data_IF_173200131827
#
_entry.id   IF_173200131827
#
_cell.length_a   1.000
_cell.length_b   1.000
_cell.length_c   1.000
_cell.angle_alpha   90.00
_cell.angle_beta   90.00
_cell.angle_gamma   90.00
#
_symmetry.space_group_name_H-M   'P 1'
#
loop_
_entity.id
_entity.type
_entity.pdbx_description
1 polymer ?
#
# COMPACT_ATOMS: atom_id res chain seq x y z
N UNK A 1 6.15 -26.36 -3.78
CA UNK A 1 4.27 -25.56 -3.04
C UNK A 1 4.81 -24.85 -2.46
N UNK A 2 5.58 -23.56 -2.08
CA UNK A 2 5.28 -23.41 -1.08
C UNK A 2 4.13 -23.27 0.39
N UNK A 3 4.12 -23.50 0.96
CA UNK A 3 3.13 -23.29 1.91
C UNK A 3 2.71 -21.81 2.48
N UNK A 4 1.38 -21.22 1.78
CA UNK A 4 1.11 -19.95 2.26
C UNK A 4 0.23 -20.02 3.39
N UNK A 5 0.36 -19.38 4.26
CA UNK A 5 -0.86 -19.46 5.30
C UNK A 5 -1.76 -17.81 5.39
N UNK A 6 -2.47 -17.67 5.92
CA UNK A 6 -3.47 -16.38 6.16
C UNK A 6 -2.89 -15.89 7.14
N UNK A 7 -2.31 -14.19 6.13
CA UNK A 7 -1.73 -13.36 6.99
C UNK A 7 -2.20 -13.25 8.02
N UNK A 8 -1.51 -12.72 9.42
CA UNK A 8 -1.92 -12.33 10.38
C UNK A 8 -0.90 -11.07 11.21
N UNK A 9 -1.97 -10.78 11.89
CA UNK A 9 -0.60 -9.25 12.64
C UNK A 9 -1.10 -9.59 13.87
N UNK A 10 -0.23 -9.66 15.17
CA UNK A 10 -0.37 -10.04 16.43
C UNK A 10 -1.23 -10.91 16.40
N UNK A 11 -1.10 -11.91 15.92
CA UNK A 11 -2.16 -13.22 15.71
C UNK A 11 -3.68 -13.18 15.55
N UNK A 12 -3.77 -11.89 14.60
CA UNK A 12 -5.44 -11.32 14.43
C UNK A 12 -5.34 -11.36 12.99
N UNK A 13 -6.57 -11.46 12.34
CA UNK A 13 -7.00 -11.06 11.55
C UNK A 13 -6.78 -9.57 10.85
N UNK A 14 -6.43 -9.55 9.81
CA UNK A 14 -6.41 -8.19 9.09
C UNK A 14 -8.09 -7.74 8.98
N UNK A 15 -8.59 -7.20 10.32
CA UNK A 15 -9.94 -6.71 10.38
C UNK A 15 -10.54 -5.16 10.25
N UNK A 16 -9.15 -4.18 9.98
CA UNK A 16 -9.46 -2.49 10.05
C UNK A 16 -9.94 -2.21 8.63
N UNK A 17 -9.64 -2.90 7.51
CA UNK A 17 -10.33 -2.13 6.26
C UNK A 17 -12.07 -2.90 6.62
N UNK A 18 -12.42 -2.34 5.51
CA UNK A 18 -14.15 -2.05 5.20
C UNK A 18 -14.26 -3.74 4.82
N UNK A 19 -15.27 -4.23 4.88
CA UNK A 19 -15.61 -6.19 4.60
C UNK A 19 -15.54 -6.23 3.18
N UNK A 20 -16.05 -5.09 2.25
CA UNK A 20 -16.19 -5.34 1.10
C UNK A 20 -14.79 -5.71 0.33
N UNK A 21 -13.50 -4.67 1.15
CA UNK A 21 -12.10 -4.96 0.56
C UNK A 21 -11.54 -6.25 1.20
N UNK A 22 -12.21 -7.12 2.33
CA UNK A 22 -11.41 -7.79 3.00
C UNK A 22 -12.42 -9.10 2.26
N UNK A 23 -13.28 -9.23 1.48
CA UNK A 23 -14.19 -10.14 0.92
C UNK A 23 -13.09 -10.41 -0.13
N UNK A 24 -12.80 -9.33 -1.16
CA UNK A 24 -12.27 -9.24 -2.52
C UNK A 24 -10.73 -9.48 -2.41
N UNK A 25 -10.14 -9.26 -1.43
CA UNK A 25 -8.52 -9.32 -0.65
C UNK A 25 -7.98 -10.42 -0.20
N UNK A 26 -7.18 -10.98 -0.88
CA UNK A 26 -6.44 -11.85 0.22
C UNK A 26 -4.82 -11.86 0.54
N UNK A 27 -4.78 -11.81 1.63
CA UNK A 27 -3.39 -11.61 2.08
C UNK A 27 -2.82 -13.12 2.98
N UNK A 28 -1.60 -13.56 2.48
CA UNK A 28 -0.97 -14.40 2.80
C UNK A 28 0.26 -14.49 3.10
N UNK A 29 1.06 -14.88 4.19
CA UNK A 29 2.54 -15.21 5.00
C UNK A 29 3.04 -16.46 4.00
N UNK A 30 4.36 -16.34 3.77
CA UNK A 30 5.10 -17.47 3.52
C UNK A 30 5.35 -18.57 4.48
N UNK A 31 6.78 -19.52 4.82
CA UNK A 31 7.60 -19.76 5.68
C UNK A 31 8.52 -19.30 6.35
N UNK A 32 8.85 -18.02 5.49
CA UNK A 32 9.98 -16.99 5.38
C UNK A 32 9.70 -15.55 6.44
N UNK A 33 8.03 -15.66 6.36
CA UNK A 33 7.57 -14.17 6.79
C UNK A 33 7.46 -13.14 5.83
N UNK A 34 7.54 -13.20 4.66
CA UNK A 34 7.15 -12.47 3.69
C UNK A 34 5.89 -12.74 2.93
N UNK A 35 4.83 -11.49 2.40
CA UNK A 35 3.86 -12.08 2.37
C UNK A 35 3.77 -11.48 0.74
N UNK A 36 2.46 -11.65 0.64
CA UNK A 36 1.50 -12.06 -0.67
C UNK A 36 0.56 -11.16 -0.54
N UNK A 37 -0.13 -10.50 -0.68
CA UNK A 37 -0.84 -9.26 -1.38
C UNK A 37 -1.29 -9.43 -2.65
N UNK A 38 -2.73 -9.97 -2.09
CA UNK A 38 -3.47 -9.94 -3.61
C UNK A 38 -4.98 -8.75 -3.17
N UNK A 39 -4.90 -7.88 -4.38
CA UNK A 39 -6.24 -7.33 -4.54
C UNK A 39 -7.50 -6.98 -5.45
N UNK A 40 -8.36 -6.89 -4.94
CA UNK A 40 -9.19 -6.98 -6.07
C UNK A 40 -9.23 -8.38 -7.18
N UNK A 41 -9.52 -9.26 -6.08
CA UNK A 41 -9.58 -10.70 -6.82
C UNK A 41 -10.93 -11.05 -7.76
N UNK A 42 -10.07 -11.74 -8.96
CA UNK A 42 -11.35 -11.76 -10.23
C UNK A 42 -11.42 -10.83 -11.12
N UNK A 43 -10.88 -9.35 -10.72
CA UNK A 43 -11.38 -8.54 -11.46
C UNK A 43 -10.22 -8.59 -12.59
N UNK A 44 -10.56 -7.43 -13.91
CA UNK A 44 -9.25 -7.36 -14.65
C UNK A 44 -8.02 -6.62 -14.38
N UNK A 45 -8.97 -5.57 -13.62
CA UNK A 45 -7.31 -4.95 -13.05
C UNK A 45 -7.17 -4.75 -10.80
N UNK A 46 -6.88 -6.73 -11.46
CA UNK A 46 -6.48 -7.24 -10.02
C UNK A 46 -5.01 -7.09 -9.67
N UNK A 47 -4.80 -7.05 -9.04
CA UNK A 47 -3.61 -6.52 -8.21
C UNK A 47 -2.54 -7.16 -7.29
N UNK A 48 -1.13 -7.97 -6.88
CA UNK A 48 -0.46 -8.81 -6.22
C UNK A 48 0.79 -8.11 -5.87
N UNK A 49 1.00 -8.28 -4.95
CA UNK A 49 2.16 -7.77 -4.36
C UNK A 49 3.03 -8.81 -3.40
N UNK A 50 4.32 -8.56 -3.94
CA UNK A 50 5.07 -9.73 -2.59
C UNK A 50 5.96 -8.34 -1.65
N UNK A 51 6.15 -8.87 -0.56
CA UNK A 51 7.12 -7.86 0.84
C UNK A 51 7.93 -8.83 1.14
N UNK A 52 8.72 -8.55 0.49
CA UNK A 52 10.09 -9.17 1.22
C UNK A 52 10.76 -8.52 2.36
N UNK A 53 10.86 -9.22 3.58
CA UNK A 53 11.22 -9.02 4.31
C UNK A 53 12.96 -9.22 4.67
N UNK A 54 13.54 -10.03 3.54
CA UNK A 54 14.49 -10.50 3.58
C UNK A 54 15.44 -9.16 3.40
N UNK A 55 16.40 -9.42 4.13
CA UNK A 55 17.77 -8.65 3.49
C UNK A 55 18.51 -8.70 2.45
N UNK A 56 17.95 -9.70 1.66
CA UNK A 56 18.79 -10.06 0.37
C UNK A 56 18.58 -9.06 -0.86
N UNK A 57 19.19 -8.69 -1.96
CA UNK A 57 19.26 -8.22 -3.00
C UNK A 57 17.99 -8.97 -3.54
N UNK A 58 17.11 -8.47 -4.23
CA UNK A 58 16.34 -8.48 -5.00
C UNK A 58 16.59 -8.69 -6.28
N UNK A 59 16.60 -9.92 -7.09
CA UNK A 59 16.68 -9.94 -8.21
C UNK A 59 15.79 -8.78 -9.61
N UNK A 60 16.69 -7.49 -9.56
CA UNK A 60 15.55 -6.76 -10.34
C UNK A 60 15.45 -6.99 -11.52
N UNK A 61 15.74 -8.26 -12.62
CA UNK A 61 15.08 -8.65 -13.57
C UNK A 61 13.78 -9.46 -13.88
N UNK A 62 13.44 -9.67 -12.13
CA UNK A 62 12.24 -10.50 -12.20
C UNK A 62 11.32 -9.97 -11.69
N UNK A 63 11.63 -9.05 -10.92
CA UNK A 63 10.37 -7.83 -10.06
C UNK A 63 10.64 -6.59 -9.85
N UNK A 64 9.61 -5.81 -10.27
CA UNK A 64 9.50 -4.18 -10.16
C UNK A 64 9.24 -4.18 -9.12
N UNK A 65 10.68 -2.89 -7.97
CA UNK A 65 10.26 -2.38 -7.13
C UNK A 65 9.42 -1.39 -6.64
N UNK A 66 8.49 -1.53 -6.02
CA UNK A 66 7.73 -0.48 -6.10
C UNK A 66 7.85 0.88 -4.78
N UNK A 67 7.92 0.06 -4.07
CA UNK A 67 8.98 0.81 -2.10
C UNK A 67 9.42 0.11 -1.65
N UNK A 68 10.58 1.21 -0.79
CA UNK A 68 11.28 0.42 0.38
C UNK A 68 10.80 1.16 1.17
N UNK A 69 10.68 0.14 2.19
CA UNK A 69 10.45 0.79 4.11
C UNK A 69 10.96 0.05 4.84
N UNK A 70 11.27 1.06 5.86
CA UNK A 70 12.33 0.42 7.02
C UNK A 70 11.51 1.29 8.43
N UNK A 71 11.41 -0.17 8.84
CA UNK A 71 11.14 0.15 10.28
C UNK A 71 12.47 -0.19 11.05
N UNK A 72 12.44 0.70 12.22
CA UNK A 72 13.53 1.22 13.14
C UNK A 72 12.78 1.05 14.92
N UNK A 73 13.29 0.09 15.53
CA UNK A 73 12.10 -0.29 17.15
C UNK A 73 13.52 -0.17 17.49
N UNK A 74 14.00 0.73 18.62
CA UNK A 74 15.36 1.11 19.29
C UNK A 74 14.56 1.94 20.46
N UNK A 75 15.32 1.89 21.82
CA UNK A 75 15.33 2.46 22.97
C UNK A 75 15.74 4.55 23.08
N UNK A 76 16.59 4.25 21.86
CA UNK A 76 16.45 5.93 21.62
C UNK A 76 15.51 6.76 21.56
N UNK A 77 15.93 8.49 21.88
CA UNK A 77 14.77 9.05 21.49
C UNK A 77 14.96 9.77 20.17
N UNK A 78 13.99 9.64 19.06
CA UNK A 78 14.15 9.94 17.83
C UNK A 78 15.36 11.29 17.40
N UNK A 79 15.67 11.28 16.80
CA UNK A 79 16.71 12.28 16.55
C UNK A 79 17.15 11.87 14.94
N UNK A 80 17.80 13.54 13.73
CA UNK A 80 18.30 13.37 12.87
C UNK A 80 19.57 12.46 12.65
N UNK A 81 19.83 11.72 13.50
CA UNK A 81 21.04 10.43 12.59
C UNK A 81 19.89 9.40 12.81
N UNK A 82 18.69 8.84 13.26
CA UNK A 82 17.79 7.55 13.16
C UNK A 82 17.45 8.09 11.62
N UNK A 83 16.77 9.62 11.60
CA UNK A 83 16.29 9.97 10.45
C UNK A 83 16.67 9.42 8.99
N UNK A 84 18.03 10.05 9.40
CA UNK A 84 19.21 10.21 8.37
C UNK A 84 19.17 8.67 7.72
N UNK A 85 19.26 7.58 8.46
CA UNK A 85 19.33 6.10 8.51
C UNK A 85 18.45 5.92 7.62
N UNK A 86 17.11 6.11 8.06
CA UNK A 86 15.85 6.02 7.07
C UNK A 86 15.83 6.05 6.08
N UNK A 87 16.22 7.48 5.67
CA UNK A 87 16.05 8.29 4.58
C UNK A 87 17.22 7.44 3.52
N UNK A 88 18.59 7.16 4.18
CA UNK A 88 19.36 5.93 3.28
C UNK A 88 18.60 5.35 3.17
N UNK A 89 17.82 4.39 3.72
CA UNK A 89 17.34 2.84 2.90
C UNK A 89 15.95 3.31 1.95
N UNK A 90 15.33 4.31 2.44
CA UNK A 90 14.62 4.80 1.30
C UNK A 90 14.65 5.55 0.13
N UNK A 91 15.36 6.61 0.41
CA UNK A 91 15.72 7.30 -0.59
C UNK A 91 17.42 7.17 -1.25
N UNK A 92 18.28 6.36 -0.97
CA UNK A 92 19.40 6.72 -0.86
C UNK A 92 20.27 7.80 -0.78
N UNK A 93 19.72 8.59 -0.09
CA UNK A 93 20.24 10.13 0.08
C UNK A 93 19.59 10.25 1.72
N UNK A 94 20.20 11.21 2.08
CA UNK A 94 19.89 11.87 3.28
C UNK A 94 19.00 13.33 3.20
N UNK A 95 18.08 12.86 2.42
CA UNK A 95 16.85 14.10 2.31
C UNK A 95 15.87 14.31 3.21
N UNK A 96 15.28 13.03 3.76
CA UNK A 96 14.68 13.48 4.88
C UNK A 96 15.03 13.66 6.12
N UNK A 97 14.51 14.59 6.88
CA UNK A 97 14.95 15.00 8.01
C UNK A 97 13.70 14.61 9.67
N UNK A 98 14.51 14.79 10.69
CA UNK A 98 13.60 14.77 11.69
C UNK A 98 12.33 15.12 11.43
N UNK A 99 12.34 16.50 10.99
CA UNK A 99 10.94 17.07 11.17
C UNK A 99 10.15 17.23 9.85
N UNK A 100 10.61 16.12 8.99
CA UNK A 100 9.45 15.25 7.99
C UNK A 100 8.81 14.36 8.55
N UNK A 101 9.16 14.28 9.38
CA UNK A 101 8.58 12.63 10.39
C UNK A 101 7.21 13.72 10.72
N UNK A 102 6.20 12.69 10.78
CA UNK A 102 4.65 12.85 11.48
C UNK A 102 4.67 12.14 13.47
N UNK A 103 4.60 13.13 14.04
CA UNK A 103 4.71 12.80 15.67
C UNK A 103 3.59 12.07 16.06
N UNK A 104 4.06 11.00 16.33
CA UNK A 104 2.41 10.02 17.44
C UNK A 104 2.38 9.98 18.59
N UNK A 105 1.96 9.71 19.32
CA UNK A 105 2.07 9.54 20.49
C UNK A 105 3.07 8.24 20.80
N UNK A 106 3.29 7.20 20.37
CA UNK A 106 3.94 5.97 20.10
C UNK A 106 4.81 6.01 18.70
N UNK A 107 4.84 6.20 18.04
CA UNK A 107 5.71 6.58 16.89
C UNK A 107 6.28 7.40 15.83
N UNK A 108 6.93 7.10 15.27
CA UNK A 108 7.02 8.23 14.27
C UNK A 108 7.01 7.94 12.79
N UNK A 109 6.45 8.44 11.82
CA UNK A 109 5.98 8.09 10.64
C UNK A 109 6.28 9.18 9.42
N UNK A 110 6.93 8.56 8.57
CA UNK A 110 7.19 9.15 7.27
C UNK A 110 6.69 8.72 5.96
N UNK A 111 5.89 9.12 5.33
CA UNK A 111 5.46 8.40 4.12
C UNK A 111 5.77 8.98 2.55
N UNK A 112 6.60 8.63 1.79
CA UNK A 112 6.81 9.48 0.13
C UNK A 112 6.25 8.54 -0.72
N UNK A 113 6.29 8.78 -2.16
CA UNK A 113 6.40 8.51 -2.94
C UNK A 113 7.20 7.16 -3.21
N UNK A 114 8.39 7.06 -2.67
CA UNK A 114 9.40 6.27 -2.54
C UNK A 114 9.39 4.93 -1.60
N UNK A 115 8.71 5.19 -0.18
CA UNK A 115 8.41 4.17 0.67
C UNK A 115 7.90 4.33 1.98
N UNK A 116 7.82 4.12 3.05
CA UNK A 116 7.82 4.25 4.64
C UNK A 116 8.98 4.20 5.48
N UNK A 117 8.99 5.18 6.39
CA UNK A 117 9.77 5.37 7.41
C UNK A 117 8.94 4.84 8.98
N UNK A 118 9.23 4.03 9.32
CA UNK A 118 8.69 4.29 11.07
C UNK A 118 9.65 3.55 12.06
N UNK A 119 9.42 4.68 13.09
CA UNK A 119 10.41 4.60 14.14
C UNK A 119 9.18 4.87 15.56
N UNK A 120 10.17 3.75 16.59
CA UNK A 120 8.88 3.34 17.72
C UNK A 120 9.83 3.17 18.65
N UNK A 121 9.78 3.29 20.17
CA UNK A 121 10.27 3.13 21.57
C UNK A 121 10.36 1.78 21.59
N UNK A 122 8.67 1.11 21.19
CA UNK A 122 7.72 0.58 21.75
C UNK A 122 7.88 -0.68 20.84
N UNK A 123 8.32 -1.84 21.30
CA UNK A 123 8.53 -3.16 20.59
C UNK A 123 7.40 -3.66 19.58
N UNK A 124 5.87 -3.49 20.81
CA UNK A 124 4.58 -3.83 20.26
C UNK A 124 4.00 -3.33 18.46
N UNK A 125 4.51 -1.73 18.43
CA UNK A 125 4.48 -1.19 17.34
C UNK A 125 5.11 -1.46 15.89
N UNK A 126 5.79 -2.70 15.92
CA UNK A 126 5.77 -3.80 15.10
C UNK A 126 4.72 -3.94 14.33
N UNK A 127 3.87 -4.45 15.03
CA UNK A 127 2.27 -4.66 14.81
C UNK A 127 1.54 -3.50 14.04
N UNK A 128 1.70 -1.98 14.75
CA UNK A 128 1.25 -0.78 14.07
C UNK A 128 1.93 -0.83 12.21
N UNK A 129 3.16 -0.71 12.41
CA UNK A 129 3.98 -0.85 11.04
C UNK A 129 3.81 -1.55 10.15
N UNK A 130 3.36 -2.70 10.20
CA UNK A 130 2.92 -4.07 9.83
C UNK A 130 1.38 -3.97 9.04
N UNK A 131 0.64 -3.00 9.82
CA UNK A 131 -1.09 -2.95 9.64
C UNK A 131 -0.84 -1.35 8.66
N UNK A 132 0.47 -0.65 8.53
CA UNK A 132 0.33 0.61 7.93
C UNK A 132 1.29 0.55 6.31
N UNK A 133 1.90 -0.75 6.33
CA UNK A 133 2.18 -1.66 5.32
C UNK A 133 1.17 -1.82 4.03
N UNK A 134 0.40 -2.74 4.91
CA UNK A 134 -1.30 -3.24 4.35
C UNK A 134 -1.49 -2.16 3.73
N UNK A 135 -1.78 -1.34 3.85
CA UNK A 135 -2.31 0.17 3.75
C UNK A 135 -1.45 0.71 2.78
N UNK A 136 -0.07 0.76 2.60
CA UNK A 136 0.49 1.50 1.48
C UNK A 136 0.87 0.18 0.38
N UNK A 137 0.29 -0.89 0.41
CA UNK A 137 -0.12 -1.82 -0.34
C UNK A 137 -1.09 -1.28 -1.42
N UNK A 138 -2.42 -1.59 -0.43
CA UNK A 138 -3.13 -0.97 -1.31
C UNK A 138 -4.00 0.36 -1.64
N UNK A 139 -2.79 1.57 -1.10
CA UNK A 139 -2.67 2.57 -2.15
C UNK A 139 -2.06 2.09 -3.54
N UNK A 140 -0.93 1.32 -3.50
CA UNK A 140 -0.57 1.31 -5.01
C UNK A 140 -1.02 0.37 -5.80
N UNK A 141 -2.22 -0.61 -4.80
CA UNK A 141 -2.69 -1.54 -5.81
C UNK A 141 -4.10 -0.36 -6.24
N UNK A 142 -4.70 0.60 -5.48
CA UNK A 142 -5.65 1.44 -6.14
C UNK A 142 -5.15 1.79 -7.34
N UNK A 143 -3.53 2.59 -7.45
CA UNK A 143 -2.59 3.40 -8.31
C UNK A 143 -2.82 2.44 -9.81
N UNK A 144 -2.26 1.09 -9.25
CA UNK A 144 -2.35 0.10 -10.48
C UNK A 144 -3.62 -0.35 -10.89
N UNK A 145 -4.65 -0.44 -10.84
CA UNK A 145 -6.06 -0.36 -11.01
C UNK A 145 -6.54 0.64 -11.86
N UNK A 146 -6.46 1.64 -11.51
CA UNK A 146 -6.45 3.22 -12.03
C UNK A 146 -5.76 3.35 -13.24
N UNK A 147 -4.54 3.05 -13.00
CA UNK A 147 -3.69 2.96 -14.59
C UNK A 147 -3.98 2.15 -15.27
N UNK A 148 -4.58 0.50 -15.09
CA UNK A 148 -5.11 -0.60 -15.93
C UNK A 148 -6.46 0.20 -16.50
N UNK A 149 -7.16 0.92 -15.57
CA UNK A 149 -8.08 0.75 -16.09
C UNK A 149 -8.61 2.00 -17.36
N UNK A 150 -7.38 3.02 -17.06
CA UNK A 150 -7.15 4.29 -18.16
C UNK A 150 -6.60 4.18 -19.06
N UNK A 151 -5.21 3.00 -19.44
CA UNK A 151 -4.92 2.25 -20.05
C UNK A 151 -5.66 1.64 -21.70
N UNK A 152 -6.48 0.71 -20.66
CA UNK A 152 -7.42 0.11 -21.76
C UNK A 152 -8.64 1.35 -22.23
N UNK A 153 -8.94 1.99 -21.31
CA UNK A 153 -10.04 2.97 -22.03
C UNK A 153 -9.15 3.82 -23.44
N UNK A 154 -8.02 4.23 -23.29
CA UNK A 154 -7.02 5.09 -23.86
C UNK A 154 -6.93 4.36 -25.35
N UNK A 155 -6.87 3.13 -24.99
CA UNK A 155 -6.40 2.26 -25.94
C UNK A 155 -7.86 1.94 -26.93
N UNK A 156 -8.97 1.56 -26.21
CA UNK A 156 -10.17 0.98 -27.22
C UNK A 156 -10.50 2.65 -27.93
N UNK A 157 -10.73 3.45 -27.44
CA UNK A 157 -10.64 4.75 -28.07
C UNK A 157 -9.73 5.22 -29.41
N UNK A 158 -8.55 5.07 -29.11
CA UNK A 158 -7.58 5.04 -29.97
C UNK A 158 -7.85 4.63 -31.02
N UNK A 159 -8.22 3.15 -31.06
CA UNK A 159 -8.16 1.75 -32.05
C UNK A 159 -9.65 2.05 -32.45
N UNK A 160 -10.59 2.76 -32.34
CA UNK A 160 -12.06 3.02 -32.42
C UNK A 160 -12.73 1.86 -32.35
N UNK A 161 -12.42 1.32 -31.11
CA UNK A 161 -13.25 0.15 -31.06
C UNK A 161 -14.65 -0.39 -31.22
N UNK A 162 -15.08 -1.27 -30.89
CA UNK A 162 -16.42 -1.53 -30.74
C UNK A 162 -17.02 -0.99 -29.87
N UNK A 163 -18.35 -0.18 -29.79
CA UNK A 163 -18.90 0.40 -28.79
C UNK A 163 -19.62 -0.65 -27.59
N UNK A 164 -19.61 -1.90 -27.82
CA UNK A 164 -19.90 -3.00 -26.52
C UNK A 164 -18.36 -2.52 -25.71
N UNK A 165 -17.43 -2.72 -26.78
CA UNK A 165 -15.99 -3.46 -25.80
C UNK A 165 -15.75 -1.77 -24.62
N UNK A 166 -16.23 -0.44 -25.32
CA UNK A 166 -16.32 0.67 -24.76
C UNK A 166 -17.26 0.29 -23.26
N UNK A 167 -18.52 0.29 -23.43
CA UNK A 167 -19.48 0.01 -22.95
C UNK A 167 -18.77 -0.67 -21.74
N UNK A 168 -18.33 -2.06 -21.79
CA UNK A 168 -17.85 -2.90 -20.91
C UNK A 168 -16.49 -2.19 -19.86
N UNK A 169 -15.78 -1.81 -20.53
CA UNK A 169 -14.78 -0.71 -20.30
C UNK A 169 -15.06 0.31 -18.81
N UNK A 170 -16.47 0.95 -19.30
CA UNK A 170 -16.70 2.00 -18.77
C UNK A 170 -17.70 0.59 -17.55
N UNK A 171 -18.68 0.29 -17.79
CA UNK A 171 -19.37 -0.72 -16.60
C UNK A 171 -17.90 -1.03 -15.69
N UNK A 172 -17.01 -1.63 -15.83
CA UNK A 172 -15.95 -2.12 -15.28
C UNK A 172 -15.10 -1.01 -14.42
N UNK A 173 -14.82 0.25 -15.33
CA UNK A 173 -14.47 1.57 -14.28
C UNK A 173 -15.32 2.10 -13.06
N UNK A 174 -16.74 2.17 -13.42
CA UNK A 174 -18.16 2.43 -12.93
C UNK A 174 -18.16 1.46 -11.42
N UNK A 175 -18.03 0.20 -11.62
CA UNK A 175 -17.82 -0.53 -10.45
C UNK A 175 -16.69 -0.62 -9.28
N UNK A 176 -15.30 -0.13 -10.44
CA UNK A 176 -14.29 -0.33 -9.53
C UNK A 176 -14.78 1.30 -8.40
N UNK A 177 -15.36 2.34 -8.98
CA UNK A 177 -14.82 3.55 -8.20
C UNK A 177 -16.45 2.99 -6.91
N UNK A 178 -17.15 2.30 -7.53
CA UNK A 178 -18.92 2.35 -6.56
C UNK A 178 -18.62 1.02 -5.50
N UNK A 179 -17.78 0.31 -5.85
CA UNK A 179 -17.55 -1.13 -5.01
C UNK A 179 -16.48 -1.09 -4.50
N UNK A 180 -15.08 -0.82 -4.66
CA UNK A 180 -13.32 -0.99 -4.56
C UNK A 180 -12.58 0.29 -4.42
N UNK A 181 -12.97 1.05 -4.53
CA UNK A 181 -12.50 2.53 -4.18
C UNK A 181 -13.45 3.07 -3.56
N UNK A 182 -13.10 3.76 -2.16
CA UNK A 182 -13.28 4.02 -0.67
C UNK A 182 -12.11 4.98 -0.68
N UNK A 183 -12.66 6.56 -0.15
CA UNK A 183 -11.68 7.57 -0.04
C UNK A 183 -11.53 7.14 1.70
N UNK A 184 -12.54 6.70 2.32
CA UNK A 184 -12.46 5.84 3.32
C UNK A 184 -12.06 4.65 3.83
N UNK A 185 -10.89 3.51 3.47
CA UNK A 185 -10.79 2.43 3.46
C UNK A 185 -10.86 1.45 4.76
N UNK A 186 -10.28 1.81 5.94
CA UNK A 186 -10.09 1.72 6.70
C UNK A 186 -11.41 2.08 7.75
N UNK A 187 -11.85 0.82 8.38
CA UNK A 187 -12.97 1.29 9.88
C UNK A 187 -12.97 2.29 10.71
N UNK A 188 -14.12 2.84 10.98
CA UNK A 188 -13.78 4.15 12.20
C UNK A 188 -13.34 3.92 13.45
N UNK A 189 -13.62 2.82 13.73
CA UNK A 189 -12.71 2.55 15.35
C UNK A 189 -11.06 2.46 15.51
N UNK A 190 -10.41 2.83 13.96
CA UNK A 190 -8.88 2.64 14.05
C UNK A 190 -8.46 3.72 13.39
N UNK A 191 -8.75 5.21 14.15
CA UNK A 191 -8.56 6.25 14.09
C UNK A 191 -6.57 6.48 14.00
N UNK A 192 -5.85 6.03 14.15
CA UNK A 192 -4.54 6.50 13.76
C UNK A 192 -4.34 5.63 12.19
N UNK A 193 -4.75 4.78 12.07
CA UNK A 193 -4.62 4.13 10.32
C UNK A 193 -5.48 4.92 9.83
N UNK A 194 -6.56 5.97 9.74
CA UNK A 194 -7.49 6.69 9.06
C UNK A 194 -6.67 7.90 9.01
N UNK A 195 -5.77 8.39 9.80
CA UNK A 195 -5.01 9.45 9.19
C UNK A 195 -3.50 9.13 8.65
N UNK A 196 -3.20 7.51 8.43
CA UNK A 196 -2.25 7.07 7.66
C UNK A 196 -2.89 7.12 6.60
N UNK A 197 -4.35 6.59 6.45
CA UNK A 197 -4.89 6.45 4.86
C UNK A 197 -4.60 8.01 4.27
N UNK A 198 -5.00 8.98 5.23
CA UNK A 198 -5.46 10.68 4.82
C UNK A 198 -4.12 11.01 4.01
N UNK A 199 -2.69 10.03 5.08
CA UNK A 199 -1.66 10.68 4.46
C UNK A 199 -1.23 10.22 3.46
N UNK A 200 -1.58 8.73 3.29
CA UNK A 200 -1.09 8.00 2.09
C UNK A 200 -2.13 8.72 0.32
N UNK A 201 -3.20 9.01 0.64
CA UNK A 201 -4.25 9.79 -0.17
C UNK A 201 -3.50 11.09 -0.65
N UNK A 202 -2.98 12.24 0.65
CA UNK A 202 -2.38 13.21 -0.04
C UNK A 202 -1.46 12.98 -1.09
N UNK A 203 -0.19 11.69 -0.74
CA UNK A 203 0.97 11.63 -1.24
C UNK A 203 0.70 11.12 -2.10
N UNK A 204 0.03 10.25 -2.77
CA UNK A 204 -0.41 9.54 -4.09
C UNK A 204 -1.45 9.85 -4.85
N UNK A 205 -2.01 11.05 -4.60
CA UNK A 205 -3.40 11.62 -4.85
C UNK A 205 -4.80 10.71 -5.41
N UNK A 206 -4.40 9.47 -4.64
CA UNK A 206 -5.59 8.58 -5.07
C UNK A 206 -6.76 8.69 -5.46
N UNK A 207 -7.62 9.53 -4.58
CA UNK A 207 -9.15 10.34 -5.06
C UNK A 207 -8.91 11.05 -6.09
N UNK A 208 -8.19 11.75 -6.42
CA UNK A 208 -7.72 12.92 -7.84
C UNK A 208 -7.71 12.03 -8.86
N UNK A 209 -7.01 10.87 -8.83
CA UNK A 209 -6.94 10.07 -10.01
C UNK A 209 -7.77 9.31 -10.66
N UNK A 210 -8.33 9.03 -9.21
CA UNK A 210 -9.46 8.22 -9.74
C UNK A 210 -10.86 8.92 -10.44
N UNK A 211 -11.04 10.44 -10.52
CA UNK A 211 -11.61 11.10 -10.58
C UNK A 211 -11.47 11.49 -12.04
N UNK A 212 -10.12 11.20 -12.75
CA UNK A 212 -9.90 11.26 -13.79
C UNK A 212 -10.39 10.00 -14.89
N UNK A 213 -11.19 9.24 -14.76
CA UNK A 213 -11.59 7.79 -14.68
C UNK A 213 -12.80 7.65 -15.31
N UNK A 214 -13.49 8.87 -15.46
CA UNK A 214 -15.25 9.01 -15.72
C UNK A 214 -15.48 10.27 -16.04
#
# INVERSE_FOLDING_TARGET
>A
VNELCELKINNSNILFLRSVLLSNNKFYEDKNGNWLLMFFIGEKYEQSMFVDFSKIELDYKKYSILSVSKLIIDDSFFNDAIAEEISLEIRKSKAIKKNDFIEYPSHYEHIDGRGMGFYSRIPEQEYNCSRRLILLALAYAYLGAIENISNRLSESICCQDDVDKLRQLYIEATKFKAVFLFHQPVVMRNISLIETWKYLDNVFDINQNSDELL
#
